data_IF_323763815568
#
_entry.id   IF_323763815568
#
_cell.length_a   1.000
_cell.length_b   1.000
_cell.length_c   1.000
_cell.angle_alpha   90.00
_cell.angle_beta   90.00
_cell.angle_gamma   90.00
#
_symmetry.space_group_name_H-M   'P 1'
#
loop_
_entity.id
_entity.type
_entity.pdbx_description
1 polymer ?
#
# COMPACT_ATOMS: atom_id res chain seq x y z
N UNK A 1 -2.40 6.66 26.84
CA UNK A 1 -1.31 6.50 27.74
C UNK A 1 -0.39 7.70 27.49
N UNK A 2 -0.56 8.33 26.25
CA UNK A 2 0.40 9.22 25.59
C UNK A 2 -0.21 10.43 25.47
N UNK A 3 -0.96 11.03 26.00
CA UNK A 3 -2.04 12.08 25.85
C UNK A 3 -2.35 12.55 24.20
N UNK A 4 -2.09 11.43 23.14
CA UNK A 4 -2.55 12.01 21.79
C UNK A 4 -3.94 11.50 21.83
N UNK A 5 -4.73 12.40 20.65
CA UNK A 5 -6.39 12.58 20.55
C UNK A 5 -6.86 11.00 20.32
N UNK A 6 -7.43 10.90 20.13
CA UNK A 6 -8.00 9.15 19.91
C UNK A 6 -9.23 9.53 19.11
N UNK A 7 -9.18 10.54 18.38
CA UNK A 7 -10.22 10.83 17.66
C UNK A 7 -10.33 9.73 16.67
N UNK A 8 -11.36 9.68 15.54
CA UNK A 8 -11.38 8.78 14.40
C UNK A 8 -11.41 9.67 13.35
N UNK A 9 -10.67 9.03 11.91
CA UNK A 9 -10.58 9.29 10.68
C UNK A 9 -11.84 8.55 10.00
N UNK A 10 -11.58 9.41 8.77
CA UNK A 10 -12.75 8.63 8.29
C UNK A 10 -12.90 7.16 7.44
N UNK A 11 -11.88 6.44 7.69
CA UNK A 11 -11.50 5.02 7.55
C UNK A 11 -11.86 4.26 8.82
N UNK A 12 -12.22 4.75 10.00
CA UNK A 12 -12.97 4.46 11.35
C UNK A 12 -11.51 4.05 12.52
N UNK A 13 -10.25 4.53 12.01
CA UNK A 13 -8.91 4.13 12.25
C UNK A 13 -8.78 5.06 13.67
N UNK A 14 -7.88 5.25 14.47
CA UNK A 14 -7.42 6.27 15.35
C UNK A 14 -6.56 7.42 14.44
N UNK A 15 -7.02 8.86 14.40
CA UNK A 15 -6.00 9.66 13.42
C UNK A 15 -5.64 10.91 14.26
N UNK A 16 -4.42 10.34 15.45
CA UNK A 16 -3.50 10.85 16.34
C UNK A 16 -2.77 12.33 15.69
N UNK A 17 -2.69 13.50 15.93
CA UNK A 17 -1.45 14.65 15.52
C UNK A 17 -0.28 13.71 15.75
N UNK A 18 0.33 13.28 14.78
CA UNK A 18 2.09 12.43 14.80
C UNK A 18 2.55 13.35 13.83
N UNK A 19 4.00 13.47 14.58
CA UNK A 19 5.11 13.51 13.14
C UNK A 19 5.82 13.23 12.58
N UNK A 20 5.47 12.40 12.21
CA UNK A 20 5.79 11.34 10.89
C UNK A 20 4.99 10.28 10.80
N UNK A 21 5.00 9.30 9.54
CA UNK A 21 4.74 7.96 9.41
C UNK A 21 5.51 6.87 10.24
N UNK A 22 6.56 7.19 10.75
CA UNK A 22 7.19 6.48 11.39
C UNK A 22 6.83 6.31 13.06
N UNK A 23 6.82 7.49 13.70
CA UNK A 23 6.23 7.57 14.48
C UNK A 23 4.80 6.76 15.03
N UNK A 24 3.67 6.64 13.72
CA UNK A 24 2.46 5.62 13.92
C UNK A 24 2.87 4.46 13.60
N UNK A 25 3.70 3.90 12.88
CA UNK A 25 4.33 2.49 12.77
C UNK A 25 4.93 1.96 14.12
N UNK A 26 5.62 2.65 15.03
CA UNK A 26 6.03 2.89 16.33
C UNK A 26 5.24 2.84 17.31
N UNK A 27 4.28 3.01 16.95
CA UNK A 27 2.77 3.45 18.42
C UNK A 27 2.12 2.29 17.77
N UNK A 28 1.98 1.70 16.50
CA UNK A 28 1.37 0.24 16.52
C UNK A 28 2.15 -0.90 16.88
N UNK A 29 3.38 -1.10 16.49
CA UNK A 29 3.98 -2.15 17.14
C UNK A 29 4.17 -2.16 18.82
N UNK A 30 4.12 -1.25 19.25
CA UNK A 30 4.07 -0.85 20.74
C UNK A 30 2.87 -1.47 21.26
N UNK A 31 1.98 -1.08 20.56
CA UNK A 31 0.69 -1.45 21.05
C UNK A 31 0.01 -3.20 20.56
N UNK A 32 0.88 -3.60 19.46
CA UNK A 32 0.83 -4.93 19.34
C UNK A 32 1.40 -5.58 20.38
N UNK A 33 3.21 -5.09 20.55
CA UNK A 33 3.14 -6.01 21.84
C UNK A 33 2.70 -5.83 23.11
N UNK A 34 2.05 -4.49 23.55
CA UNK A 34 1.18 -4.23 24.85
C UNK A 34 -0.15 -5.03 24.80
N UNK A 35 -0.72 -5.51 23.75
CA UNK A 35 -1.63 -6.52 23.36
C UNK A 35 -0.88 -7.61 23.85
N UNK A 36 -0.11 -8.27 23.83
CA UNK A 36 1.02 -9.60 24.14
C UNK A 36 1.02 -10.43 22.81
N UNK A 37 0.81 -9.68 21.47
CA UNK A 37 0.71 -10.53 20.34
C UNK A 37 2.57 -9.98 20.11
N UNK A 38 2.62 -11.02 19.05
CA UNK A 38 4.27 -10.49 17.82
C UNK A 38 4.15 -10.12 16.72
N UNK A 39 4.35 -8.52 16.56
CA UNK A 39 4.48 -8.48 15.05
C UNK A 39 5.28 -9.26 14.00
N UNK A 40 4.58 -9.49 13.06
CA UNK A 40 5.40 -10.19 11.70
C UNK A 40 4.86 -11.54 12.15
N UNK A 41 4.17 -12.07 13.35
CA UNK A 41 4.02 -13.65 13.59
C UNK A 41 2.73 -13.45 13.58
N UNK A 42 2.03 -12.71 14.46
CA UNK A 42 0.65 -13.32 15.49
C UNK A 42 -0.37 -12.30 14.41
N UNK A 43 0.62 -10.76 14.50
CA UNK A 43 -0.17 -9.82 13.15
C UNK A 43 0.64 -9.52 12.84
N UNK A 44 0.23 -8.53 11.49
CA UNK A 44 1.24 -8.42 10.65
C UNK A 44 0.78 -6.97 10.43
N UNK A 45 1.24 -6.10 9.82
CA UNK A 45 1.28 -4.52 9.44
C UNK A 45 1.06 -4.61 8.00
N UNK A 46 -0.05 -3.85 7.42
CA UNK A 46 -0.03 -3.41 6.15
C UNK A 46 -0.42 -1.97 6.18
N UNK A 47 0.06 -1.42 5.08
CA UNK A 47 0.16 -0.15 4.66
C UNK A 47 -1.02 0.24 3.37
N UNK A 48 -1.57 1.17 3.29
CA UNK A 48 -2.25 1.76 2.52
C UNK A 48 -1.08 3.23 2.31
N UNK A 49 -0.63 3.43 1.54
CA UNK A 49 0.47 5.14 1.04
C UNK A 49 -0.65 5.98 0.43
N UNK A 50 -1.34 5.72 -0.35
CA UNK A 50 -2.30 6.41 -0.96
C UNK A 50 -1.66 7.49 -2.21
N UNK A 51 -0.40 6.73 -2.51
CA UNK A 51 0.77 7.69 -2.92
C UNK A 51 0.48 8.78 -4.42
N UNK A 52 -0.90 9.10 -4.51
CA UNK A 52 -1.24 10.00 -6.08
C UNK A 52 -1.54 11.24 -4.82
N UNK A 53 -1.80 11.42 -3.68
CA UNK A 53 -1.71 12.56 -2.91
C UNK A 53 -0.11 13.10 -1.93
N UNK A 54 0.59 12.05 -2.06
CA UNK A 54 2.08 12.85 -1.75
C UNK A 54 2.86 12.87 -3.29
N UNK A 55 2.28 12.71 -4.44
CA UNK A 55 3.46 13.03 -5.66
C UNK A 55 3.10 14.32 -6.42
N UNK A 56 4.24 14.81 -6.66
CA UNK A 56 4.44 16.00 -7.23
C UNK A 56 5.69 16.45 -7.86
N UNK A 57 6.03 16.94 -9.25
CA UNK A 57 6.85 16.75 -10.14
C UNK A 57 7.90 15.74 -10.14
N UNK A 58 7.12 14.68 -10.41
CA UNK A 58 7.93 13.47 -10.39
C UNK A 58 8.69 12.80 -9.32
N UNK A 59 8.80 13.56 -8.11
CA UNK A 59 9.13 13.25 -6.65
C UNK A 59 7.78 12.73 -5.66
N UNK A 60 8.17 11.78 -4.61
CA UNK A 60 7.39 11.88 -3.78
C UNK A 60 7.28 12.20 -2.02
N UNK A 61 6.92 12.32 -0.93
CA UNK A 61 6.95 12.91 0.06
C UNK A 61 6.29 11.52 1.20
N UNK A 62 6.83 10.42 1.32
CA UNK A 62 6.83 9.41 1.88
C UNK A 62 6.43 9.76 3.70
N UNK A 63 7.07 10.63 4.30
CA UNK A 63 7.78 10.49 5.47
C UNK A 63 7.87 11.66 6.00
N UNK A 64 7.98 12.68 5.15
CA UNK A 64 7.34 14.54 5.42
C UNK A 64 7.66 15.25 4.68
N UNK A 65 7.50 16.61 4.83
CA UNK A 65 7.21 17.56 3.46
C UNK A 65 8.10 17.47 2.88
N UNK A 66 9.44 17.02 2.80
CA UNK A 66 10.22 17.25 2.09
C UNK A 66 9.99 15.62 0.99
N UNK A 67 10.18 16.54 -0.82
CA UNK A 67 10.11 15.64 -1.78
C UNK A 67 11.18 14.94 -2.29
N UNK A 68 11.02 13.13 -2.18
CA UNK A 68 12.47 12.64 -2.76
C UNK A 68 12.26 11.50 -3.93
N UNK A 69 13.19 11.42 -4.82
CA UNK A 69 13.50 10.40 -5.96
C UNK A 69 12.79 9.44 -5.90
N UNK A 70 11.89 8.96 -7.13
CA UNK A 70 11.42 7.45 -7.12
C UNK A 70 12.78 6.39 -6.18
N UNK A 71 14.14 6.56 -7.01
CA UNK A 71 14.95 5.71 -5.85
C UNK A 71 15.01 5.68 -4.55
N UNK A 72 14.95 7.16 -3.90
CA UNK A 72 15.35 7.40 -2.38
C UNK A 72 13.61 6.75 -2.03
N UNK A 73 12.05 7.06 -2.48
CA UNK A 73 11.37 6.66 -1.97
C UNK A 73 11.18 4.78 -2.02
N UNK A 74 11.81 4.15 -2.90
CA UNK A 74 12.06 2.88 -2.66
C UNK A 74 12.85 1.80 -1.99
N UNK A 75 14.48 3.34 -1.47
CA UNK A 75 14.90 2.56 -0.54
C UNK A 75 13.95 2.70 0.98
N UNK A 76 13.39 3.75 0.85
CA UNK A 76 12.61 3.94 2.52
C UNK A 76 11.96 2.83 2.64
N UNK A 77 10.65 2.42 1.25
CA UNK A 77 10.08 1.47 1.65
C UNK A 77 10.89 0.02 1.99
N UNK A 78 11.88 -0.48 1.79
CA UNK A 78 12.60 -1.45 2.16
C UNK A 78 12.98 -1.13 3.32
N UNK A 79 13.15 -0.40 3.75
CA UNK A 79 13.97 0.03 5.12
C UNK A 79 12.31 -0.34 6.35
N UNK A 80 11.35 0.19 5.92
CA UNK A 80 10.08 0.28 6.57
C UNK A 80 9.51 -1.28 6.67
N UNK A 81 9.74 -1.41 5.00
CA UNK A 81 9.13 -3.26 5.59
C UNK A 81 10.34 -4.00 6.09
N UNK A 82 11.81 -3.86 5.88
CA UNK A 82 12.19 -4.70 6.91
C UNK A 82 12.10 -4.67 8.24
N UNK A 83 12.06 -3.00 8.77
CA UNK A 83 11.89 -3.12 10.34
C UNK A 83 10.58 -3.27 10.70
N UNK A 84 9.99 -3.45 10.22
CA UNK A 84 8.52 -2.95 10.88
C UNK A 84 7.61 -4.41 10.10
N UNK A 85 8.44 -5.04 9.59
CA UNK A 85 8.10 -6.58 9.16
C UNK A 85 6.73 -6.09 8.08
N UNK A 86 6.18 -5.30 7.12
CA UNK A 86 5.53 -5.51 6.75
C UNK A 86 4.76 -6.43 5.74
N UNK A 87 3.92 -6.53 5.67
CA UNK A 87 3.23 -8.01 4.72
C UNK A 87 2.75 -7.70 3.46
N UNK A 88 2.29 -6.12 3.68
CA UNK A 88 1.29 -5.79 1.91
C UNK A 88 1.58 -4.04 1.78
N UNK A 89 2.12 -3.81 1.10
CA UNK A 89 1.99 -2.30 0.90
C UNK A 89 1.05 -1.79 -0.48
N UNK A 90 -0.23 -1.42 -0.22
CA UNK A 90 -0.99 -0.76 -1.13
C UNK A 90 -0.96 0.85 -1.51
N UNK A 91 -0.84 1.11 -3.46
CA UNK A 91 -0.63 2.47 -3.79
C UNK A 91 0.65 2.52 -3.28
N UNK A 92 2.18 2.32 -3.56
CA UNK A 92 3.17 2.93 -2.62
C UNK A 92 3.74 3.75 -4.00
N UNK A 93 3.03 3.93 -5.49
CA UNK A 93 3.10 5.26 -6.13
C UNK A 93 2.27 5.86 -6.84
N UNK A 94 1.79 6.92 -7.37
CA UNK A 94 0.85 7.08 -8.31
C UNK A 94 0.41 6.40 -9.47
N UNK A 95 -0.85 6.51 -9.29
CA UNK A 95 -1.66 5.27 -10.60
C UNK A 95 -0.95 5.12 -12.27
N UNK A 96 -0.31 6.53 -12.62
CA UNK A 96 0.51 6.59 -13.72
C UNK A 96 1.71 6.18 -13.24
N UNK A 97 2.12 5.94 -12.76
CA UNK A 97 3.93 6.03 -12.84
C UNK A 97 4.64 4.51 -12.53
N UNK A 98 3.68 3.62 -13.64
CA UNK A 98 4.19 2.76 -13.97
C UNK A 98 5.78 2.18 -13.82
N UNK A 99 6.87 3.06 -13.90
CA UNK A 99 8.40 2.75 -14.09
C UNK A 99 8.00 2.47 -12.39
N UNK A 100 7.57 3.20 -11.39
CA UNK A 100 8.24 3.37 -10.19
C UNK A 100 7.43 1.69 -9.52
N UNK A 101 6.51 2.01 -9.87
CA UNK A 101 5.94 0.41 -9.20
C UNK A 101 6.47 -0.94 -10.11
N UNK A 102 6.95 -0.78 -11.15
CA UNK A 102 7.99 -2.19 -11.46
C UNK A 102 9.30 -2.07 -10.79
N UNK A 103 9.67 -0.92 -10.61
CA UNK A 103 11.37 -0.87 -10.25
C UNK A 103 10.84 -1.45 -8.36
N UNK A 104 10.08 -0.88 -7.92
CA UNK A 104 9.78 -1.43 -6.73
C UNK A 104 9.43 -2.85 -6.47
N UNK A 105 8.69 -3.30 -7.40
CA UNK A 105 7.72 -4.56 -7.67
C UNK A 105 9.19 -5.81 -7.92
N UNK A 106 10.33 -5.14 -8.02
CA UNK A 106 11.55 -5.96 -8.69
C UNK A 106 12.33 -5.88 -7.39
N UNK A 107 12.36 -4.74 -6.52
CA UNK A 107 13.37 -4.19 -5.16
C UNK A 107 13.14 -5.00 -4.07
N UNK A 108 11.90 -5.78 -3.61
CA UNK A 108 11.15 -6.76 -2.72
C UNK A 108 10.72 -7.82 -2.81
N UNK A 109 10.94 -8.82 -2.02
CA UNK A 109 10.47 -10.03 -2.11
C UNK A 109 9.72 -10.15 -1.17
N UNK A 110 8.69 -10.67 -1.45
CA UNK A 110 7.52 -11.92 -0.41
C UNK A 110 7.05 -10.73 0.48
N UNK A 111 6.49 -9.91 -0.33
CA UNK A 111 5.88 -8.69 0.39
C UNK A 111 4.72 -8.41 -1.28
N UNK A 112 3.45 -8.39 -0.49
CA UNK A 112 1.83 -8.25 -1.23
C UNK A 112 2.03 -6.68 -1.70
N UNK A 113 2.65 -6.15 -2.57
CA UNK A 113 1.78 -5.28 -3.39
C UNK A 113 1.18 -4.53 -4.16
N UNK A 114 -0.07 -4.12 -3.88
CA UNK A 114 -1.70 -3.75 -3.93
C UNK A 114 -1.49 -2.87 -4.61
N UNK A 115 -2.15 -3.01 -5.71
CA UNK A 115 -3.04 -1.18 -6.70
C UNK A 115 -4.21 -1.66 -6.09
N UNK A 116 -4.97 -0.64 -5.89
CA UNK A 116 -6.36 -0.11 -5.76
C UNK A 116 -6.33 1.05 -6.85
N UNK A 117 -5.70 2.38 -6.73
CA UNK A 117 -5.91 3.48 -7.55
C UNK A 117 -5.19 2.76 -8.89
N UNK A 118 -4.33 2.42 -8.69
CA UNK A 118 -3.67 1.72 -9.99
C UNK A 118 -4.53 1.21 -10.85
N UNK A 119 -5.59 0.11 -10.63
CA UNK A 119 -6.70 -0.57 -11.15
C UNK A 119 -7.85 -0.05 -11.35
N UNK A 120 -8.33 0.59 -10.08
CA UNK A 120 -9.60 0.65 -9.76
C UNK A 120 -10.33 -0.24 -10.16
N UNK A 121 -10.47 -0.93 -10.12
CA UNK A 121 -10.80 -2.91 -10.50
C UNK A 121 -11.24 -3.02 -12.31
N UNK A 122 -10.32 -1.91 -12.97
CA UNK A 122 -10.30 -2.67 -14.41
C UNK A 122 -9.66 -3.15 -15.13
N UNK A 123 -9.77 -4.14 -15.73
CA UNK A 123 -8.97 -5.14 -16.73
C UNK A 123 -8.26 -4.90 -17.31
N UNK A 124 -8.41 -3.73 -18.07
CA UNK A 124 -7.29 -3.21 -19.50
C UNK A 124 -5.99 -2.55 -18.52
N UNK A 125 -6.79 -1.97 -17.05
CA UNK A 125 -5.39 -1.37 -16.26
C UNK A 125 -4.74 -2.57 -15.37
N UNK A 126 -5.42 -3.80 -14.94
CA UNK A 126 -4.77 -4.94 -14.80
C UNK A 126 -3.88 -5.52 -15.38
N UNK A 127 -4.35 -6.21 -16.82
CA UNK A 127 -3.55 -6.40 -18.06
C UNK A 127 -2.14 -5.30 -18.01
N UNK A 128 -2.35 -4.40 -18.36
CA UNK A 128 -1.50 -3.34 -18.39
C UNK A 128 -0.01 -3.62 -16.98
N UNK A 129 -0.98 -3.49 -16.05
CA UNK A 129 0.01 -3.62 -14.95
C UNK A 129 0.99 -5.32 -14.76
N UNK A 130 0.01 -6.13 -15.31
CA UNK A 130 0.80 -7.65 -15.60
C UNK A 130 1.97 -7.82 -16.44
N UNK A 131 1.72 -7.13 -17.42
CA UNK A 131 2.83 -6.63 -18.63
C UNK A 131 3.64 -5.78 -18.12
N UNK A 132 3.61 -4.84 -17.43
CA UNK A 132 4.29 -4.33 -16.58
C UNK A 132 5.53 -4.57 -15.11
N UNK A 133 5.00 -5.83 -15.08
CA UNK A 133 5.12 -6.27 -13.34
C UNK A 133 5.23 -5.48 -12.45
N UNK A 134 4.05 -4.74 -12.08
CA UNK A 134 3.99 -3.31 -11.61
C UNK A 134 3.20 -3.79 -10.27
N UNK A 135 2.77 -5.17 -9.74
CA UNK A 135 2.32 -5.30 -8.57
C UNK A 135 1.95 -7.23 -8.51
N UNK A 136 1.43 -7.65 -7.76
CA UNK A 136 0.85 -8.83 -8.00
C UNK A 136 -0.02 -9.44 -7.02
N UNK A 137 -0.73 -7.85 -6.37
CA UNK A 137 -2.34 -7.93 -5.84
C UNK A 137 -3.08 -6.87 -6.73
N UNK A 138 -4.24 -6.95 -6.33
CA UNK A 138 -5.29 -6.06 -6.41
C UNK A 138 -6.30 -5.84 -5.66
N UNK A 139 -7.00 -4.79 -5.27
CA UNK A 139 -7.79 -4.19 -4.60
C UNK A 139 -9.24 -4.18 -5.18
N UNK A 140 -10.38 -4.94 -4.87
CA UNK A 140 -11.43 -5.28 -5.63
C UNK A 140 -12.60 -3.77 -5.31
N UNK A 141 -13.02 -3.21 -5.77
CA UNK A 141 -13.93 -2.35 -5.38
C UNK A 141 -15.32 -2.65 -6.68
N UNK A 142 -15.93 -3.01 -6.63
CA UNK A 142 -17.70 -3.01 -7.13
C UNK A 142 -18.30 -1.90 -7.63
N UNK A 143 -18.11 -0.59 -6.60
CA UNK A 143 -18.73 0.91 -6.79
C UNK A 143 -17.19 1.01 -7.89
N UNK A 144 -15.98 0.82 -7.77
CA UNK A 144 -15.27 1.58 -9.12
C UNK A 144 -15.15 0.99 -9.89
N UNK A 145 -15.60 0.15 -10.83
CA UNK A 145 -16.46 -0.30 -12.12
C UNK A 145 -17.36 -0.63 -12.41
N UNK A 146 -18.35 -0.39 -11.58
CA UNK A 146 -19.81 -0.51 -11.38
C UNK A 146 -20.72 -1.42 -11.86
N UNK A 147 -20.35 -2.43 -12.19
CA UNK A 147 -20.78 -4.06 -12.52
C UNK A 147 -20.48 -4.92 -11.77
N UNK A 148 -21.45 -5.93 -11.34
CA UNK A 148 -20.60 -7.27 -10.98
C UNK A 148 -20.27 -8.00 -11.69
N UNK A 149 -20.71 -8.39 -13.16
CA UNK A 149 -19.85 -8.66 -14.31
C UNK A 149 -18.53 -8.67 -14.55
N UNK A 150 -18.29 -7.08 -14.73
CA UNK A 150 -16.95 -6.74 -15.14
C UNK A 150 -16.24 -7.07 -13.73
N UNK A 151 -16.65 -6.94 -12.30
CA UNK A 151 -15.95 -7.16 -11.22
C UNK A 151 -15.27 -8.73 -11.56
N UNK A 152 -16.29 -9.59 -11.57
CA UNK A 152 -16.20 -10.73 -11.62
C UNK A 152 -14.92 -11.07 -12.64
N UNK A 153 -15.20 -10.80 -13.85
CA UNK A 153 -13.89 -10.43 -14.85
C UNK A 153 -12.63 -10.34 -14.68
N UNK A 154 -12.49 -9.47 -13.84
CA UNK A 154 -11.60 -8.90 -13.06
C UNK A 154 -10.49 -9.98 -12.13
N UNK A 155 -11.67 -10.41 -11.36
CA UNK A 155 -11.12 -11.33 -10.20
C UNK A 155 -10.42 -12.58 -11.09
N UNK A 156 -11.48 -13.13 -11.82
CA UNK A 156 -10.99 -14.11 -13.14
C UNK A 156 -9.60 -14.06 -13.33
N UNK A 157 -9.37 -12.55 -14.26
CA UNK A 157 -8.15 -12.88 -14.84
C UNK A 157 -7.21 -12.30 -13.70
N UNK A 158 -7.11 -11.62 -12.66
CA UNK A 158 -6.58 -11.81 -11.29
C UNK A 158 -5.73 -13.07 -11.18
N UNK A 159 -6.84 -14.25 -10.84
CA UNK A 159 -6.43 -15.06 -10.13
C UNK A 159 -5.81 -16.15 -11.33
N UNK A 160 -5.86 -16.09 -12.65
CA UNK A 160 -5.17 -16.57 -14.15
C UNK A 160 -3.91 -16.19 -14.26
N UNK A 161 -3.47 -15.09 -13.63
CA UNK A 161 -2.24 -14.43 -13.59
C UNK A 161 -1.55 -14.58 -12.41
N UNK A 162 -2.39 -15.36 -11.64
CA UNK A 162 -1.54 -15.26 -9.87
C UNK A 162 -1.79 -14.48 -9.16
N UNK A 163 -2.56 -13.54 -9.17
CA UNK A 163 -1.99 -12.35 -7.99
C UNK A 163 -3.56 -12.49 -7.17
N UNK A 164 -3.28 -12.01 -5.73
CA UNK A 164 -4.30 -12.26 -5.40
C UNK A 164 -5.07 -11.35 -4.98
N UNK A 165 -6.45 -11.08 -4.69
CA UNK A 165 -7.38 -10.27 -4.66
C UNK A 165 -7.90 -9.90 -3.08
N UNK A 166 -7.96 -8.39 -2.88
CA UNK A 166 -8.16 -7.96 -1.70
C UNK A 166 -9.78 -7.46 -1.73
N UNK A 167 -10.65 -7.75 -1.31
CA UNK A 167 -12.14 -7.36 -1.23
C UNK A 167 -12.25 -6.39 0.31
#
# INVERSE_FOLDING_TARGET
DKGLSTSVGDEGGFAPMISSNIQALDLIVAAIKKAGFRNGKDVSICLDVAANELFKKNKYSIHSKNYISIENSIKEYKKIIKKYKIRSVEDPFAENDWIAWNKLMKSVNNVQIVGDDLYVTNLERLKKGFLNISSNSILIKLNQIGTVSETLDVIKFAQTIGYTTII
#
